data_IF_810691659505
#
_entry.id   IF_810691659505
#
_cell.length_a   1.000
_cell.length_b   1.000
_cell.length_c   1.000
_cell.angle_alpha   90.00
_cell.angle_beta   90.00
_cell.angle_gamma   90.00
#
_symmetry.space_group_name_H-M   'P 1'
#
loop_
_entity.id
_entity.type
_entity.pdbx_description
1 polymer ?
#
# COMPACT_ATOMS: atom_id res chain seq x y z
N UNK A 1 47.16 14.31 35.61
CA UNK A 1 46.48 14.21 36.78
C UNK A 1 44.88 14.13 36.69
N UNK A 2 44.16 13.21 37.41
CA UNK A 2 45.03 11.50 38.75
C UNK A 2 44.32 10.49 38.18
N UNK A 3 44.16 9.56 38.47
CA UNK A 3 44.26 8.13 37.51
C UNK A 3 43.27 7.34 38.44
N UNK A 4 43.08 6.06 37.46
CA UNK A 4 42.15 5.14 38.32
C UNK A 4 41.65 3.53 37.32
N UNK A 5 42.56 2.69 36.82
CA UNK A 5 41.57 1.58 36.76
C UNK A 5 40.76 0.87 37.55
N UNK A 6 40.18 -0.21 37.59
CA UNK A 6 40.61 -1.66 36.99
C UNK A 6 39.99 -2.30 36.15
N UNK A 7 40.55 -3.20 35.24
CA UNK A 7 39.77 -4.20 35.12
C UNK A 7 38.98 -5.64 36.20
N UNK A 8 38.22 -5.86 35.74
CA UNK A 8 38.04 -7.09 36.73
C UNK A 8 37.71 -8.51 35.45
N UNK A 9 38.25 -9.02 35.93
CA UNK A 9 38.60 -10.92 34.99
C UNK A 9 37.04 -11.68 36.18
N UNK A 10 36.84 -12.37 35.64
CA UNK A 10 35.93 -13.24 36.26
C UNK A 10 36.42 -15.12 35.73
N UNK A 11 37.06 -15.85 36.38
CA UNK A 11 37.22 -16.95 35.57
C UNK A 11 36.08 -18.12 35.40
N UNK A 12 36.30 -19.07 34.69
CA UNK A 12 35.48 -20.30 35.01
C UNK A 12 34.69 -20.79 36.27
N UNK A 13 33.72 -21.34 36.02
CA UNK A 13 33.13 -22.07 36.95
C UNK A 13 32.66 -23.84 36.30
N UNK A 14 33.25 -24.64 36.79
CA UNK A 14 32.95 -26.27 36.89
C UNK A 14 31.93 -26.97 36.08
N UNK A 15 32.89 -27.54 35.69
CA UNK A 15 32.61 -29.29 35.12
C UNK A 15 32.23 -29.89 36.75
N UNK A 16 31.08 -30.81 36.50
CA UNK A 16 30.26 -31.33 37.74
C UNK A 16 30.15 -32.76 36.81
N UNK A 17 31.05 -33.38 36.82
CA UNK A 17 30.61 -35.09 36.63
C UNK A 17 29.83 -35.70 37.67
N UNK A 18 28.43 -36.07 37.09
CA UNK A 18 27.96 -36.95 38.27
C UNK A 18 27.46 -38.28 36.97
N UNK A 19 28.21 -39.21 37.51
CA UNK A 19 28.02 -40.31 37.41
C UNK A 19 26.83 -41.54 37.88
N UNK A 20 26.44 -42.18 36.46
CA UNK A 20 25.91 -43.45 36.71
C UNK A 20 24.85 -43.93 37.98
N UNK A 21 23.44 -43.69 37.38
CA UNK A 21 22.37 -44.90 38.04
C UNK A 21 22.10 -45.30 36.68
N UNK A 22 22.48 -46.71 36.35
CA UNK A 22 22.02 -48.10 35.22
C UNK A 22 20.63 -48.32 35.83
N UNK A 23 19.69 -48.13 35.00
CA UNK A 23 18.59 -48.62 35.24
C UNK A 23 17.97 -49.55 34.08
N UNK A 24 18.24 -50.81 34.08
CA UNK A 24 17.77 -51.56 33.71
C UNK A 24 16.47 -52.16 33.40
N UNK A 25 15.40 -51.89 32.79
CA UNK A 25 13.62 -51.83 32.90
C UNK A 25 13.52 -52.17 31.11
N UNK A 26 13.29 -53.29 30.78
CA UNK A 26 12.44 -53.53 29.39
C UNK A 26 11.86 -52.71 28.69
N UNK A 27 12.31 -53.32 27.82
CA UNK A 27 12.34 -52.47 26.43
C UNK A 27 10.35 -53.45 25.66
N UNK A 28 9.49 -52.69 25.89
CA UNK A 28 8.52 -52.81 24.87
C UNK A 28 8.03 -51.23 24.44
N UNK A 29 9.38 -51.04 23.54
CA UNK A 29 9.40 -49.80 22.87
C UNK A 29 9.43 -49.39 21.68
N UNK A 30 9.88 -50.40 20.82
CA UNK A 30 9.54 -50.17 19.58
C UNK A 30 8.46 -49.69 18.27
N UNK A 31 7.59 -50.58 18.91
CA UNK A 31 6.16 -49.82 18.20
C UNK A 31 5.70 -48.59 18.46
N UNK A 32 6.04 -47.90 19.64
CA UNK A 32 5.40 -46.45 20.28
C UNK A 32 6.44 -45.32 19.24
N UNK A 33 7.51 -45.45 18.79
CA UNK A 33 8.34 -43.76 18.59
C UNK A 33 8.25 -44.38 16.89
N UNK A 34 7.27 -45.02 16.07
CA UNK A 34 7.00 -45.00 14.58
C UNK A 34 5.85 -44.45 14.69
N UNK A 35 5.32 -44.62 15.40
CA UNK A 35 3.73 -43.77 15.85
C UNK A 35 3.59 -42.08 16.10
N UNK A 36 5.00 -41.75 16.51
CA UNK A 36 4.76 -40.10 16.64
C UNK A 36 5.73 -39.28 15.40
N UNK A 37 6.36 -40.25 14.89
CA UNK A 37 7.19 -39.97 13.71
C UNK A 37 5.70 -39.62 12.67
N UNK A 38 5.03 -40.11 12.40
CA UNK A 38 3.67 -39.96 11.19
C UNK A 38 2.80 -39.10 11.46
N UNK A 39 2.41 -38.91 13.12
CA UNK A 39 1.63 -37.67 13.34
C UNK A 39 2.86 -36.00 13.17
N UNK A 40 3.94 -36.57 13.69
CA UNK A 40 4.89 -35.03 13.39
C UNK A 40 4.71 -34.99 11.91
N UNK A 41 4.89 -35.61 10.95
CA UNK A 41 4.80 -35.35 9.44
C UNK A 41 3.12 -34.43 8.74
N UNK A 42 2.19 -35.03 9.64
CA UNK A 42 1.59 -34.56 9.27
C UNK A 42 0.89 -33.40 9.95
N UNK A 43 1.35 -32.72 11.16
CA UNK A 43 1.20 -31.52 11.15
C UNK A 43 2.15 -30.26 10.62
N UNK A 44 3.11 -30.53 9.60
CA UNK A 44 4.39 -30.04 9.14
C UNK A 44 3.27 -30.22 7.71
N UNK A 45 2.74 -30.88 7.67
CA UNK A 45 2.12 -30.51 5.98
C UNK A 45 1.14 -29.60 5.65
N UNK A 46 0.15 -29.22 7.04
CA UNK A 46 -0.81 -28.05 6.72
C UNK A 46 0.03 -26.59 6.89
N UNK A 47 1.06 -26.33 7.26
CA UNK A 47 1.86 -24.53 6.92
C UNK A 47 2.14 -24.28 5.35
N UNK A 48 2.11 -25.07 4.64
CA UNK A 48 2.09 -24.35 2.99
C UNK A 48 1.31 -24.33 2.23
N UNK A 49 0.12 -24.72 2.59
CA UNK A 49 -1.11 -24.23 1.70
C UNK A 49 -1.55 -22.64 2.00
N UNK A 50 -0.52 -21.69 2.38
CA UNK A 50 -1.02 -20.26 2.46
C UNK A 50 -1.72 -20.14 0.67
N UNK A 51 -3.11 -20.51 0.40
CA UNK A 51 -3.73 -20.26 -0.97
C UNK A 51 -3.77 -18.71 -1.15
N UNK A 52 -2.98 -18.26 -2.01
CA UNK A 52 -3.17 -16.73 -2.29
C UNK A 52 -4.53 -16.18 -2.23
N UNK A 53 -4.94 -15.18 -1.65
CA UNK A 53 -6.14 -14.22 -1.41
C UNK A 53 -6.71 -14.08 -2.96
N UNK A 54 -7.62 -14.39 -2.81
CA UNK A 54 -8.30 -14.12 -4.39
C UNK A 54 -8.87 -12.72 -4.47
N UNK A 55 -8.12 -11.61 -5.25
CA UNK A 55 -8.44 -10.78 -5.77
C UNK A 55 -10.07 -10.26 -5.89
N UNK A 56 -10.50 -9.25 -4.85
CA UNK A 56 -12.01 -9.10 -5.54
C UNK A 56 -12.01 -8.28 -6.59
N UNK A 57 -13.19 -8.23 -7.54
CA UNK A 57 -12.98 -7.26 -8.84
C UNK A 57 -13.65 -6.01 -8.72
N UNK A 58 -13.22 -5.24 -8.72
CA UNK A 58 -13.77 -3.85 -9.02
C UNK A 58 -15.42 -4.00 -9.41
N UNK A 59 -16.08 -4.67 -9.97
CA UNK A 59 -17.14 -4.99 -10.58
C UNK A 59 -18.24 -5.16 -9.39
N UNK A 60 -17.46 -5.94 -8.57
CA UNK A 60 -17.89 -6.19 -6.86
C UNK A 60 -18.82 -5.13 -6.10
N UNK A 61 -17.77 -3.91 -6.65
CA UNK A 61 -18.16 -2.52 -5.83
C UNK A 61 -19.58 -2.09 -6.25
N UNK A 62 -18.91 -1.66 -7.76
CA UNK A 62 -20.43 -1.25 -8.30
C UNK A 62 -21.57 -1.79 -8.29
N UNK A 63 -21.44 -2.83 -8.40
CA UNK A 63 -22.95 -4.26 -8.38
C UNK A 63 -23.63 -3.88 -6.95
N UNK A 64 -23.10 -3.67 -5.46
CA UNK A 64 -23.18 -3.90 -4.43
C UNK A 64 -23.95 -2.32 -4.20
N UNK A 65 -23.43 -1.23 -5.02
CA UNK A 65 -23.65 0.15 -4.60
C UNK A 65 -25.27 0.18 -5.56
N UNK A 66 -25.07 -0.71 -7.40
CA UNK A 66 -26.39 -0.74 -7.84
C UNK A 66 -27.60 -1.33 -7.62
N UNK A 67 -27.08 -2.66 -6.44
CA UNK A 67 -28.16 -3.09 -5.24
C UNK A 67 -28.81 -2.21 -4.35
N UNK A 68 -28.00 -1.06 -4.04
CA UNK A 68 -28.61 -0.24 -3.03
C UNK A 68 -27.94 -0.45 -1.69
N UNK A 69 -26.78 -1.33 -1.73
CA UNK A 69 -26.27 -1.87 -0.12
C UNK A 69 -25.66 -0.21 0.43
N UNK A 70 -25.74 -0.30 1.81
CA UNK A 70 -25.36 0.74 2.18
C UNK A 70 -23.97 1.35 2.12
N UNK A 71 -23.24 2.29 1.90
CA UNK A 71 -21.81 2.86 1.81
C UNK A 71 -20.86 2.29 3.35
N UNK A 72 -21.50 1.98 4.32
CA UNK A 72 -20.44 0.88 5.43
C UNK A 72 -20.85 -0.15 5.28
N UNK A 73 -21.61 -0.81 4.27
CA UNK A 73 -21.66 -2.28 4.13
C UNK A 73 -21.12 -2.68 3.07
N UNK A 74 -20.51 -1.62 2.19
CA UNK A 74 -19.66 -1.73 0.82
C UNK A 74 -18.26 -1.95 1.49
N UNK A 75 -17.80 -0.60 2.23
CA UNK A 75 -16.86 -0.37 2.83
C UNK A 75 -16.58 -1.61 3.87
N UNK A 76 -17.43 -2.18 4.47
CA UNK A 76 -16.77 -3.20 5.22
C UNK A 76 -16.37 -4.65 4.54
N UNK A 77 -16.96 -4.33 3.15
CA UNK A 77 -16.36 -5.45 1.82
C UNK A 77 -15.25 -5.70 1.75
N UNK A 78 -14.96 -3.86 1.32
CA UNK A 78 -13.79 -3.44 0.71
C UNK A 78 -12.26 -3.56 1.82
N UNK A 79 -12.82 -3.29 2.82
CA UNK A 79 -12.11 -3.60 4.29
C UNK A 79 -11.70 -5.33 4.33
N UNK A 80 -12.95 -6.39 4.51
CA UNK A 80 -12.41 -7.26 4.41
C UNK A 80 -11.88 -8.17 3.30
N UNK A 81 -12.29 -7.51 2.34
CA UNK A 81 -11.20 -7.98 0.78
C UNK A 81 -9.76 -8.16 0.82
N UNK A 82 -9.38 -6.68 1.32
CA UNK A 82 -7.46 -6.26 1.50
C UNK A 82 -7.44 -6.24 0.01
N UNK A 83 -8.18 -6.15 -1.12
CA UNK A 83 -7.62 -5.83 -2.28
C UNK A 83 -8.09 -3.91 -2.54
N UNK A 84 -6.96 -3.66 -2.62
CA UNK A 84 -6.49 -2.21 -3.13
C UNK A 84 -6.52 -1.88 -4.83
N UNK A 85 -7.02 -0.86 -5.20
CA UNK A 85 -6.99 -0.62 -6.53
C UNK A 85 -5.98 -0.19 -6.72
N UNK A 86 -5.69 0.76 -8.17
CA UNK A 86 -4.39 0.90 -9.03
C UNK A 86 -5.30 2.72 -9.42
N UNK A 87 -6.57 3.15 -8.51
CA UNK A 87 -7.16 3.84 -9.37
C UNK A 87 -6.68 5.18 -9.99
N UNK A 88 -6.63 5.68 -11.11
CA UNK A 88 -6.66 7.19 -11.54
C UNK A 88 -7.80 8.09 -11.43
N UNK A 89 -7.72 9.44 -11.41
CA UNK A 89 -8.43 10.37 -10.72
C UNK A 89 -9.76 10.20 -11.83
N UNK A 90 -9.69 10.01 -13.08
CA UNK A 90 -10.61 9.98 -14.14
C UNK A 90 -11.84 8.91 -13.66
N UNK A 91 -11.43 7.64 -12.61
CA UNK A 91 -11.40 6.54 -12.27
C UNK A 91 -12.80 6.43 -11.09
N UNK A 92 -12.76 7.28 -10.45
CA UNK A 92 -13.34 7.98 -9.60
C UNK A 92 -14.29 8.40 -9.97
N UNK A 93 -14.25 9.30 -10.53
CA UNK A 93 -15.50 9.95 -11.67
C UNK A 93 -16.50 8.61 -12.19
N UNK A 94 -15.87 7.78 -13.20
CA UNK A 94 -16.46 6.59 -13.80
C UNK A 94 -17.04 5.61 -12.35
N UNK A 95 -17.03 5.86 -11.79
CA UNK A 95 -17.43 4.98 -10.49
C UNK A 95 -18.81 5.78 -10.05
N UNK A 96 -18.58 6.85 -9.91
CA UNK A 96 -19.02 8.03 -9.35
C UNK A 96 -20.82 8.11 -10.43
N UNK A 97 -20.73 8.18 -11.35
CA UNK A 97 -21.39 7.71 -12.82
C UNK A 97 -22.13 6.36 -12.73
N UNK A 98 -21.80 5.65 -11.99
CA UNK A 98 -22.07 3.81 -11.72
C UNK A 98 -22.62 4.00 -10.56
N UNK A 99 -22.69 4.79 -9.60
CA UNK A 99 -23.40 5.24 -8.56
C UNK A 99 -23.05 4.83 -7.45
N UNK A 100 -21.84 4.60 -7.02
CA UNK A 100 -20.72 4.67 -6.07
C UNK A 100 -20.56 5.85 -4.83
N UNK A 101 -21.33 5.53 -3.58
CA UNK A 101 -21.38 6.44 -3.11
C UNK A 101 -20.23 7.02 -2.87
N UNK A 102 -19.90 8.51 -2.47
CA UNK A 102 -18.82 9.45 -2.12
C UNK A 102 -17.96 8.63 -1.17
N UNK A 103 -18.31 8.18 0.40
CA UNK A 103 -17.47 7.63 1.04
C UNK A 103 -16.88 6.47 0.64
N UNK A 104 -17.29 5.73 -0.03
CA UNK A 104 -16.61 4.67 -0.53
C UNK A 104 -15.43 4.92 -1.76
N UNK A 105 -15.86 5.80 -2.86
CA UNK A 105 -14.60 6.77 -3.21
C UNK A 105 -13.69 6.62 -2.57
N UNK A 106 -13.54 7.46 -1.01
CA UNK A 106 -13.09 7.99 0.08
C UNK A 106 -11.97 6.75 0.77
N UNK A 107 -13.32 6.15 1.15
CA UNK A 107 -12.16 4.73 1.28
C UNK A 107 -11.16 4.21 0.01
N UNK A 108 -11.45 3.57 -0.98
CA UNK A 108 -10.85 3.66 -1.97
C UNK A 108 -9.86 4.33 -2.49
N UNK A 109 -9.85 5.64 -2.21
CA UNK A 109 -8.79 6.50 -2.21
C UNK A 109 -7.81 6.48 -1.23
N UNK A 110 -8.00 6.18 0.19
CA UNK A 110 -7.92 6.21 1.55
C UNK A 110 -6.83 4.86 1.03
N UNK A 111 -7.73 3.94 0.80
CA UNK A 111 -6.31 2.35 0.91
C UNK A 111 -5.00 2.74 -0.36
N UNK A 112 -5.50 2.75 -1.28
CA UNK A 112 -4.39 3.07 -2.52
C UNK A 112 -3.40 4.23 -2.29
N UNK A 113 -3.95 5.30 -1.44
CA UNK A 113 -3.00 6.06 -0.06
C UNK A 113 -2.17 5.55 0.46
N UNK A 114 -2.40 4.44 1.35
CA UNK A 114 -1.98 3.71 2.81
C UNK A 114 -1.05 2.88 2.00
N UNK A 115 -1.59 2.25 0.99
CA UNK A 115 -0.44 1.11 0.37
C UNK A 115 1.32 1.88 -0.72
N UNK A 116 0.52 2.93 -1.03
CA UNK A 116 1.64 3.94 -2.03
C UNK A 116 2.73 4.08 -0.64
N UNK A 117 2.20 4.24 0.54
CA UNK A 117 3.30 4.62 1.60
C UNK A 117 3.68 3.46 1.89
N UNK A 118 3.05 2.52 2.39
CA UNK A 118 3.50 1.41 3.00
C UNK A 118 4.73 0.44 2.09
N UNK A 119 4.33 0.78 0.66
CA UNK A 119 5.61 0.05 -0.04
C UNK A 119 7.18 1.56 0.24
N UNK A 120 6.25 2.45 0.23
CA UNK A 120 7.44 3.33 -0.28
C UNK A 120 8.75 3.13 1.20
N UNK A 121 7.98 2.94 2.54
CA UNK A 121 9.04 2.84 3.86
C UNK A 121 9.63 1.44 4.05
N UNK A 122 8.72 0.49 3.36
CA UNK A 122 9.43 -1.00 3.03
C UNK A 122 10.60 -1.04 2.21
N UNK A 123 9.83 -0.58 0.90
CA UNK A 123 11.52 -0.25 0.10
C UNK A 123 12.59 0.81 0.60
N UNK A 124 12.09 1.76 0.91
CA UNK A 124 13.14 2.69 1.71
C UNK A 124 14.11 2.20 2.72
N UNK A 125 13.63 1.63 3.60
CA UNK A 125 14.07 0.78 4.52
C UNK A 125 14.82 -0.68 4.65
N UNK A 126 15.06 -0.89 2.86
CA UNK A 126 15.27 -2.14 2.74
C UNK A 126 14.75 -3.52 2.91
N UNK A 127 13.55 -3.24 3.38
CA UNK A 127 13.46 -4.17 3.95
C UNK A 127 12.21 -5.14 3.07
N UNK A 128 11.89 -4.38 2.04
CA UNK A 128 11.04 -5.39 0.65
C UNK A 128 11.98 -5.60 -0.66
N UNK A 129 12.24 -6.38 -1.56
CA UNK A 129 12.95 -6.60 -2.43
C UNK A 129 11.56 -6.82 -3.53
N UNK A 130 10.12 -6.75 -3.19
CA UNK A 130 9.15 -7.23 -3.59
C UNK A 130 8.31 -8.56 -2.75
N UNK A 131 6.81 -8.47 -3.19
CA UNK A 131 5.92 -9.51 -3.12
C UNK A 131 5.16 -10.07 -3.88
N UNK A 132 4.40 -11.28 -3.58
CA UNK A 132 3.57 -11.46 -4.92
C UNK A 132 2.23 -10.49 -5.20
N UNK A 133 2.12 -10.54 -6.16
CA UNK A 133 1.87 -9.37 -7.05
C UNK A 133 0.41 -8.98 -6.73
N UNK A 134 -0.67 -10.33 -5.92
CA UNK A 134 -2.05 -9.82 -5.10
C UNK A 134 -1.92 -8.74 -4.29
N UNK A 135 -0.41 -8.82 -3.42
CA UNK A 135 -0.78 -7.62 -2.37
C UNK A 135 -0.26 -6.34 -3.28
N UNK A 136 -0.26 -5.91 -4.63
CA UNK A 136 -0.02 -4.82 -4.83
C UNK A 136 -1.44 -4.00 -5.38
N UNK A 137 -1.41 -3.16 -5.25
CA UNK A 137 -2.62 -2.18 -5.96
C UNK A 137 -2.40 -2.79 -6.99
N UNK A 138 -4.06 -3.38 -7.50
CA UNK A 138 -4.36 -4.08 -8.61
C UNK A 138 -4.71 -2.81 -9.49
N UNK A 139 -4.82 -2.98 -11.39
CA UNK A 139 -4.62 -2.15 -11.99
C UNK A 139 -6.25 -2.22 -12.28
N UNK A 140 -7.07 -1.35 -12.96
CA UNK A 140 -8.32 -1.34 -13.15
C UNK A 140 -8.58 -0.74 -14.37
N UNK A 141 -9.51 -1.13 -15.36
CA UNK A 141 -10.23 -1.16 -16.80
C UNK A 141 -11.77 -1.14 -16.46
N UNK A 142 -12.39 -0.10 -16.15
CA UNK A 142 -13.34 0.35 -15.81
C UNK A 142 -14.12 0.50 -17.05
N UNK A 143 -13.65 0.39 -18.25
CA UNK A 143 -14.22 0.62 -19.57
C UNK A 143 -14.54 -0.73 -19.88
N UNK A 144 -14.35 -2.53 -19.37
CA UNK A 144 -14.68 -3.19 -19.56
C UNK A 144 -15.40 -3.64 -19.01
N UNK A 145 -16.25 -3.22 -17.90
CA UNK A 145 -17.66 -3.35 -17.32
C UNK A 145 -18.42 -2.97 -18.14
N UNK A 146 -18.61 -2.01 -19.02
CA UNK A 146 -19.49 -2.10 -20.05
C UNK A 146 -20.04 -3.09 -20.99
N UNK A 147 -19.06 -3.93 -20.98
CA UNK A 147 -18.84 -5.22 -21.94
C UNK A 147 -19.19 -6.53 -21.03
N UNK A 148 -19.13 -6.02 -19.59
CA UNK A 148 -19.35 -7.28 -18.85
C UNK A 148 -18.48 -8.44 -18.31
N UNK A 149 -17.23 -7.40 -18.54
CA UNK A 149 -16.13 -7.53 -17.77
C UNK A 149 -16.00 -7.21 -16.08
N UNK A 150 -14.97 -7.90 -15.14
CA UNK A 150 -15.04 -7.71 -14.08
C UNK A 150 -14.19 -6.21 -13.88
N UNK A 151 -14.15 -4.92 -14.17
CA UNK A 151 -13.55 -4.24 -14.15
C UNK A 151 -11.86 -4.06 -13.75
N UNK A 152 -11.24 -5.10 -14.08
CA UNK A 152 -10.02 -5.43 -13.76
C UNK A 152 -9.14 -5.48 -15.04
N UNK A 153 -7.88 -4.64 -15.09
CA UNK A 153 -7.02 -5.02 -16.33
C UNK A 153 -6.23 -5.98 -16.37
N UNK A 154 -5.67 -6.25 -17.20
CA UNK A 154 -4.91 -7.76 -17.16
C UNK A 154 -3.79 -7.60 -16.67
N UNK A 155 -3.70 -8.71 -15.98
CA UNK A 155 -1.95 -8.67 -14.78
C UNK A 155 -0.55 -8.40 -15.65
N UNK A 156 -0.84 -8.58 -17.09
CA UNK A 156 0.26 -7.63 -17.61
C UNK A 156 0.54 -6.55 -17.68
N UNK A 157 -0.68 -5.64 -17.58
CA UNK A 157 -0.92 -4.23 -17.50
C UNK A 157 -0.14 -3.80 -15.54
N UNK A 158 0.29 -4.68 -15.16
CA UNK A 158 0.85 -4.16 -13.73
C UNK A 158 2.12 -4.17 -13.86
N UNK A 159 2.46 -3.21 -15.09
CA UNK A 159 3.98 -2.52 -15.00
C UNK A 159 4.76 -3.19 -14.36
N UNK A 160 5.26 -3.71 -14.23
CA UNK A 160 6.51 -4.71 -13.15
C UNK A 160 7.63 -3.68 -13.25
N UNK A 161 7.61 -3.41 -12.06
CA UNK A 161 9.26 -3.50 -11.07
C UNK A 161 10.13 -2.56 -12.73
N UNK A 162 9.60 -1.10 -12.98
CA UNK A 162 10.44 -0.21 -13.90
C UNK A 162 11.97 0.47 -12.44
N UNK A 163 12.98 -0.36 -13.03
CA UNK A 163 14.10 -0.36 -12.32
C UNK A 163 14.50 0.97 -11.30
N UNK A 164 14.66 0.74 -10.20
CA UNK A 164 15.41 1.79 -9.09
C UNK A 164 14.40 3.00 -9.01
N UNK A 165 13.67 3.13 -9.63
CA UNK A 165 13.28 4.86 -9.62
C UNK A 165 11.81 5.11 -9.32
N UNK A 166 11.16 3.74 -9.15
CA UNK A 166 9.91 3.66 -8.08
C UNK A 166 9.52 2.41 -6.68
N UNK A 167 9.11 2.76 -5.94
CA UNK A 167 8.88 1.50 -4.80
C UNK A 167 7.77 0.32 -5.70
N UNK A 168 8.28 -0.67 -5.08
CA UNK A 168 7.37 -1.81 -6.09
C UNK A 168 6.28 -1.47 -5.74
N UNK A 169 5.20 -1.89 -6.79
CA UNK A 169 3.99 -2.03 -6.43
C UNK A 169 2.95 -0.26 -6.65
N UNK A 170 4.16 0.94 -7.01
CA UNK A 170 3.21 1.81 -7.64
C UNK A 170 3.04 2.10 -8.73
N UNK A 171 2.35 1.94 -9.55
CA UNK A 171 2.01 2.12 -10.89
C UNK A 171 2.61 2.91 -11.90
N UNK A 172 3.01 2.46 -13.04
CA UNK A 172 3.67 3.07 -13.59
C UNK A 172 3.32 4.26 -14.49
N UNK A 173 1.84 4.94 -14.16
CA UNK A 173 1.35 6.10 -14.38
C UNK A 173 1.87 6.92 -13.66
N UNK A 174 1.92 6.76 -12.54
CA UNK A 174 2.94 7.73 -10.91
C UNK A 174 4.40 7.91 -11.53
N UNK A 175 4.52 9.52 -11.99
CA UNK A 175 6.07 9.65 -12.23
C UNK A 175 7.14 9.09 -10.59
N UNK A 176 8.06 8.93 -11.00
CA UNK A 176 9.08 8.80 -10.41
C UNK A 176 9.47 9.33 -9.67
N UNK A 177 9.34 11.26 -9.82
CA UNK A 177 9.62 12.08 -8.88
C UNK A 177 8.62 13.17 -8.81
N UNK A 178 7.73 13.79 -7.77
CA UNK A 178 7.20 15.18 -8.33
C UNK A 178 7.84 16.04 -8.91
N UNK A 179 7.60 17.09 -8.81
CA UNK A 179 7.42 18.67 -9.49
C UNK A 179 8.34 19.15 -7.95
N UNK A 180 9.71 19.48 -8.21
CA UNK A 180 10.26 20.01 -7.06
C UNK A 180 10.02 21.52 -6.83
N UNK A 181 10.21 22.26 -8.57
CA UNK A 181 10.52 23.76 -8.45
C UNK A 181 9.30 24.51 -8.65
N UNK A 182 8.39 23.98 -8.58
CA UNK A 182 6.96 24.60 -9.56
C UNK A 182 6.51 25.37 -8.50
N UNK A 183 4.99 26.60 -8.60
CA UNK A 183 4.17 26.70 -7.86
C UNK A 183 3.30 26.01 -7.28
N UNK A 184 2.75 25.85 -5.89
CA UNK A 184 1.34 24.67 -5.63
C UNK A 184 0.75 25.13 -6.63
N UNK A 185 -0.06 24.13 -6.69
CA UNK A 185 -1.19 23.41 -7.09
C UNK A 185 -2.21 23.27 -6.14
N UNK A 186 -3.48 23.55 -6.06
CA UNK A 186 -4.82 22.89 -5.64
C UNK A 186 -5.60 22.53 -6.36
N UNK A 187 -6.76 21.73 -5.75
CA UNK A 187 -7.77 21.83 -6.29
C UNK A 187 -8.51 22.67 -7.02
N UNK A 188 -8.75 23.79 -6.29
CA UNK A 188 -9.38 25.21 -6.79
C UNK A 188 -8.65 25.67 -7.90
N UNK A 189 -7.33 25.59 -7.80
CA UNK A 189 -6.80 26.27 -8.87
C UNK A 189 -7.04 25.38 -10.34
N UNK A 190 -6.78 23.80 -9.99
CA UNK A 190 -7.31 23.10 -11.66
C UNK A 190 -8.71 23.41 -11.86
N UNK A 191 -9.71 23.42 -10.56
CA UNK A 191 -10.92 24.04 -11.19
C UNK A 191 -11.34 25.56 -11.68
N UNK A 192 -10.49 26.55 -11.14
CA UNK A 192 -10.61 27.85 -11.63
C UNK A 192 -9.96 27.49 -13.12
N UNK A 193 -8.96 27.23 -13.38
CA UNK A 193 -8.09 26.82 -15.14
C UNK A 193 -9.45 26.48 -15.88
N UNK A 194 -9.72 24.70 -15.40
CA UNK A 194 -10.78 24.83 -16.17
C UNK A 194 -11.72 25.60 -16.33
N UNK A 195 -12.52 26.31 -15.48
CA UNK A 195 -13.62 27.52 -15.66
C UNK A 195 -13.30 28.87 -16.25
N UNK A 196 -12.02 28.82 -16.73
CA UNK A 196 -11.47 29.87 -17.18
C UNK A 196 -11.41 29.62 -18.92
N UNK A 197 -11.42 28.52 -19.29
CA UNK A 197 -11.92 27.46 -20.52
C UNK A 197 -10.11 27.65 -21.04
N UNK A 198 -9.09 27.16 -20.33
CA UNK A 198 -7.79 26.50 -20.59
C UNK A 198 -8.24 25.80 -21.03
N UNK A 199 -7.31 25.19 -22.17
CA UNK A 199 -6.99 23.81 -22.80
C UNK A 199 -7.00 22.33 -21.71
N UNK A 200 -7.05 21.19 -21.53
CA UNK A 200 -7.04 20.31 -20.74
C UNK A 200 -5.52 19.94 -20.95
N UNK A 201 -4.80 19.89 -21.83
CA UNK A 201 -3.36 19.90 -22.23
C UNK A 201 -2.41 20.95 -21.38
N UNK A 202 -3.11 21.89 -21.62
CA UNK A 202 -2.47 23.39 -20.44
C UNK A 202 -2.43 23.17 -19.04
N UNK A 203 -3.60 23.00 -18.71
CA UNK A 203 -4.02 22.48 -17.43
C UNK A 203 -2.94 20.77 -16.89
N UNK A 204 -3.01 19.84 -17.86
CA UNK A 204 -2.02 18.53 -17.41
C UNK A 204 -0.66 19.40 -17.03
N UNK A 205 -0.05 20.19 -17.97
CA UNK A 205 1.47 20.49 -18.70
C UNK A 205 1.37 21.33 -16.95
N UNK A 206 0.39 22.41 -16.47
CA UNK A 206 0.98 22.72 -15.15
C UNK A 206 0.97 21.68 -14.31
N UNK A 207 -0.11 21.54 -14.02
CA UNK A 207 -0.42 20.02 -13.32
C UNK A 207 0.94 19.44 -12.86
N UNK A 208 1.88 18.81 -14.05
CA UNK A 208 3.22 18.14 -14.11
C UNK A 208 4.34 19.53 -13.74
N UNK A 209 4.11 20.32 -13.90
CA UNK A 209 5.64 21.66 -13.87
C UNK A 209 4.84 21.71 -12.23
N UNK A 210 4.10 21.41 -11.46
CA UNK A 210 3.50 22.39 -9.75
C UNK A 210 3.27 21.34 -8.91
N UNK A 211 4.25 22.11 -7.68
CA UNK A 211 3.55 20.81 -6.73
C UNK A 211 2.11 20.99 -6.11
N UNK A 212 1.97 19.79 -5.70
CA UNK A 212 0.80 19.33 -5.11
C UNK A 212 0.84 20.42 -3.92
N UNK A 213 -0.35 21.01 -3.62
CA UNK A 213 0.01 22.21 -2.41
C UNK A 213 -0.28 21.25 -0.75
N UNK A 214 -1.15 20.35 -0.71
CA UNK A 214 -1.88 19.44 0.57
C UNK A 214 -1.54 18.23 0.06
N UNK A 215 -0.94 17.43 0.49
CA UNK A 215 -0.78 16.07 0.70
C UNK A 215 -1.54 15.32 1.64
N UNK A 216 -1.74 15.53 3.14
CA UNK A 216 -2.35 15.34 3.99
C UNK A 216 -3.51 15.93 4.79
N UNK A 217 -4.67 15.49 5.30
CA UNK A 217 -5.29 15.82 5.70
C UNK A 217 -5.33 16.12 7.58
N UNK A 218 -5.03 16.49 8.28
CA UNK A 218 -4.58 16.14 10.01
C UNK A 218 -6.04 15.01 10.99
N UNK A 219 -5.38 14.22 10.80
CA UNK A 219 -6.35 13.15 11.32
C UNK A 219 -7.07 13.74 12.57
N UNK A 220 -8.35 13.46 12.66
CA UNK A 220 -8.99 14.09 13.84
C UNK A 220 -8.22 13.46 15.32
N UNK A 221 -7.85 11.86 15.20
CA UNK A 221 -7.39 11.17 16.22
C UNK A 221 -6.05 11.59 16.05
N UNK A 222 -5.55 11.96 16.98
CA UNK A 222 -4.20 12.44 17.36
C UNK A 222 -3.39 11.80 17.87
N UNK A 223 -3.76 10.30 18.09
CA UNK A 223 -3.26 9.03 18.53
C UNK A 223 -3.08 8.26 17.15
N UNK A 224 -4.02 8.45 15.81
CA UNK A 224 -3.52 7.57 15.00
C UNK A 224 -2.42 8.32 13.98
N UNK A 225 -1.00 7.54 14.06
CA UNK A 225 -0.11 7.50 12.95
C UNK A 225 -0.16 7.81 11.56
N UNK A 226 -1.62 7.39 11.35
CA UNK A 226 -2.23 6.98 9.82
C UNK A 226 -2.50 8.37 9.43
N UNK A 227 -1.60 8.42 7.98
CA UNK A 227 -2.53 9.76 7.16
C UNK A 227 -3.68 9.81 6.06
N UNK A 228 -4.32 10.80 6.38
CA UNK A 228 -5.20 10.68 5.46
C UNK A 228 -4.95 11.49 4.68
N UNK A 229 -5.52 10.84 3.02
CA UNK A 229 -5.52 11.78 1.95
C UNK A 229 -6.31 12.78 2.01
N UNK A 230 -5.39 14.04 1.56
CA UNK A 230 -6.17 15.22 1.14
C UNK A 230 -6.68 15.43 0.37
N UNK A 231 -6.52 14.33 -0.97
CA UNK A 231 -7.61 14.76 -2.24
C UNK A 231 -8.23 13.37 -2.10
N UNK A 232 -9.68 13.40 -2.16
CA UNK A 232 -10.34 11.82 -1.52
C UNK A 232 -10.80 11.78 -2.77
N UNK A 233 -11.15 10.27 -3.27
CA UNK A 233 -12.26 9.90 -4.15
C UNK A 233 -13.39 10.43 -4.79
N UNK A 234 -14.37 11.19 -3.47
CA UNK A 234 -15.36 11.99 -4.01
C UNK A 234 -14.83 13.51 -4.59
N UNK A 235 -13.85 14.27 -3.85
CA UNK A 235 -13.12 15.34 -4.69
C UNK A 235 -13.00 15.30 -5.80
N UNK A 236 -12.24 13.77 -6.82
CA UNK A 236 -12.00 13.82 -8.30
C UNK A 236 -13.28 13.74 -8.64
N UNK A 237 -14.20 13.25 -7.83
CA UNK A 237 -15.73 12.85 -8.65
C UNK A 237 -16.39 14.42 -8.51
N UNK A 238 -16.02 14.98 -7.68
CA UNK A 238 -16.95 16.77 -7.64
C UNK A 238 -15.90 17.64 -8.39
N UNK A 239 -14.53 17.18 -9.50
CA UNK A 239 -14.51 18.04 -10.28
C UNK A 239 -14.72 17.88 -11.49
N UNK A 240 -15.21 16.19 -11.63
CA UNK A 240 -15.36 15.97 -12.85
C UNK A 240 -16.96 16.32 -13.01
N UNK A 241 -17.38 16.32 -12.37
CA UNK A 241 -18.85 16.81 -12.18
C UNK A 241 -19.35 18.38 -12.70
N UNK A 242 -17.89 18.95 -12.32
CA UNK A 242 -17.94 20.16 -12.51
C UNK A 242 -17.00 20.50 -14.06
N UNK A 243 -16.87 19.77 -14.71
CA UNK A 243 -16.35 20.27 -16.00
C UNK A 243 -15.11 19.62 -16.46
N UNK A 244 -14.22 19.65 -14.87
CA UNK A 244 -12.86 19.05 -15.41
C UNK A 244 -12.62 17.92 -15.85
N UNK A 245 -11.86 18.06 -16.97
CA UNK A 245 -11.54 16.60 -17.77
C UNK A 245 -10.93 15.97 -17.64
N UNK A 246 -11.05 14.58 -17.55
CA UNK A 246 -10.72 13.31 -16.97
C UNK A 246 -9.26 13.12 -17.07
N UNK A 247 -8.47 13.32 -18.20
CA UNK A 247 -6.79 13.84 -18.58
C UNK A 247 -6.36 14.76 -17.45
N UNK A 248 -7.12 15.73 -16.94
CA UNK A 248 -6.35 16.51 -15.87
C UNK A 248 -6.76 15.77 -14.61
N UNK A 249 -7.80 15.13 -14.24
CA UNK A 249 -7.79 14.35 -13.27
C UNK A 249 -6.77 13.37 -13.04
N UNK A 250 -6.53 12.67 -14.17
CA UNK A 250 -5.33 11.73 -14.17
C UNK A 250 -4.18 12.56 -13.80
N UNK A 251 -3.82 13.43 -14.37
CA UNK A 251 -2.10 14.22 -13.97
C UNK A 251 -2.36 14.70 -12.58
N UNK A 252 -3.32 15.05 -11.99
CA UNK A 252 -3.65 15.79 -10.78
C UNK A 252 -2.95 14.61 -9.75
N UNK A 253 -3.43 13.01 -9.42
CA UNK A 253 -3.66 11.88 -8.83
C UNK A 253 -2.13 11.27 -9.37
N UNK A 254 -1.49 11.63 -10.86
CA UNK A 254 -0.21 11.23 -11.09
C UNK A 254 0.56 11.98 -10.39
N UNK A 255 0.15 13.22 -9.76
CA UNK A 255 1.38 14.12 -9.43
C UNK A 255 0.84 14.06 -8.01
N UNK A 256 -0.29 14.00 -7.47
CA UNK A 256 -0.49 13.93 -5.71
C UNK A 256 0.55 12.51 -5.27
N UNK A 257 0.14 11.44 -5.79
CA UNK A 257 0.82 10.60 -5.27
C UNK A 257 2.66 10.47 -5.29
N UNK A 258 2.85 10.85 -6.85
CA UNK A 258 4.43 10.91 -6.94
C UNK A 258 4.71 12.15 -5.60
N UNK A 259 4.46 13.20 -4.63
CA UNK A 259 4.49 14.15 -3.96
C UNK A 259 4.34 13.37 -2.76
N UNK A 260 3.34 12.44 -2.82
CA UNK A 260 2.98 11.35 -1.55
C UNK A 260 4.42 10.56 -1.47
N UNK A 261 4.89 9.70 -2.14
CA UNK A 261 6.22 8.85 -2.72
C UNK A 261 7.30 9.68 -2.14
N UNK A 262 7.40 10.84 -2.81
CA UNK A 262 8.77 11.82 -2.19
C UNK A 262 8.94 12.17 -0.90
N UNK A 263 7.64 12.78 -0.42
CA UNK A 263 6.83 13.08 1.06
C UNK A 263 7.38 11.85 2.36
N UNK A 264 6.83 10.61 1.79
CA UNK A 264 7.46 9.45 2.66
C UNK A 264 8.87 9.07 2.57
N UNK A 265 9.36 9.09 1.20
CA UNK A 265 10.77 8.86 1.36
C UNK A 265 11.66 10.06 2.23
N UNK A 266 11.63 11.01 2.29
CA UNK A 266 11.96 12.57 3.52
C UNK A 266 12.03 11.96 4.63
N UNK A 267 10.48 11.69 5.03
CA UNK A 267 9.63 11.04 6.60
C UNK A 267 10.27 10.37 6.78
N UNK A 268 10.54 9.29 6.19
CA UNK A 268 11.15 7.80 6.78
C UNK A 268 12.89 8.15 6.76
N UNK A 269 13.13 7.90 8.15
CA UNK A 269 14.33 8.06 8.67
C UNK A 269 14.96 6.61 8.33
N UNK A 270 15.90 6.61 7.44
CA UNK A 270 16.62 5.32 7.72
C UNK A 270 17.46 5.60 8.74
N UNK A 271 17.20 4.30 9.94
CA UNK A 271 17.73 4.37 10.95
C UNK A 271 19.28 4.80 10.84
N UNK A 272 19.85 5.88 10.07
CA UNK A 272 21.29 6.19 11.05
C UNK A 272 22.18 5.46 11.57
N UNK A 273 21.94 3.95 11.29
CA UNK A 273 22.83 2.85 12.39
C UNK A 273 24.36 3.41 12.73
N UNK A 274 23.95 3.41 13.90
CA UNK A 274 24.88 4.36 14.69
C UNK A 274 26.27 3.84 14.59
N UNK A 275 26.79 3.80 13.78
CA UNK A 275 28.06 3.44 13.17
C UNK A 275 28.89 3.74 14.36
N UNK A 276 29.32 3.31 15.17
CA UNK A 276 29.95 3.90 16.43
C UNK A 276 31.24 3.97 15.68
N UNK A 277 31.58 5.07 15.70
CA UNK A 277 32.91 5.70 14.73
C UNK A 277 34.48 5.18 16.64
N UNK A 278 34.65 3.72 16.01
CA UNK A 278 35.55 3.47 16.88
C UNK A 278 36.53 4.10 16.70
#
# INVERSE_FOLDING_TARGET
MVPGMPQDRNPLRNEGENMHLINAQRRPGVGLAIATMIIGSIVLAGCASLSSRPVTPISTITEAAANGASSDAIIAGIRNAKTTYALRGSDFAKLDERGVPGPVLDELQQRFFGDVQLFTERWYMGRSAGGPTSIYPQPVDLDSLDTGGNGMAPTTDVGRMTHGTRPPGVPTWVPPYPAVAGEPITTDDVLAMSKSGQSAEEIVEKIRKSRVAVLYTDSPDAISLRRTAAITGSVYADLAKQGVAHEVLDALQASYLASHVEFTRKSTSVGTGGGVQR
#
